data_IF_473029017906
#
_entry.id   IF_473029017906
#
_cell.length_a   1.000
_cell.length_b   1.000
_cell.length_c   1.000
_cell.angle_alpha   90.00
_cell.angle_beta   90.00
_cell.angle_gamma   90.00
#
_symmetry.space_group_name_H-M   'P 1'
#
loop_
_entity.id
_entity.type
_entity.pdbx_description
1 polymer ?
#
# COMPACT_ATOMS: atom_id res chain seq x y z
N UNK A 1 -26.33 11.44 10.13
CA UNK A 1 -25.02 11.05 9.90
C UNK A 1 -24.54 10.91 11.51
N UNK A 2 -24.08 9.93 11.97
CA UNK A 2 -23.79 9.36 13.75
C UNK A 2 -22.56 10.04 14.14
N UNK A 3 -21.83 10.06 15.13
CA UNK A 3 -20.65 10.68 15.58
C UNK A 3 -19.29 9.42 14.82
N UNK A 4 -20.17 8.45 14.70
CA UNK A 4 -18.99 7.24 13.70
C UNK A 4 -18.56 7.86 12.25
N UNK A 5 -19.84 8.03 11.49
CA UNK A 5 -20.03 8.78 9.92
C UNK A 5 -19.19 9.46 10.33
N UNK A 6 -19.09 10.74 10.87
CA UNK A 6 -18.23 11.65 10.54
C UNK A 6 -16.60 11.54 10.88
N UNK A 7 -16.10 10.67 11.99
CA UNK A 7 -14.83 9.97 12.07
C UNK A 7 -14.69 9.54 11.04
N UNK A 8 -15.39 8.58 10.63
CA UNK A 8 -15.41 7.82 9.19
C UNK A 8 -14.42 8.07 8.41
N UNK A 9 -15.50 9.58 7.65
CA UNK A 9 -15.24 10.06 6.43
C UNK A 9 -14.30 11.40 6.59
N UNK A 10 -13.99 11.51 8.26
CA UNK A 10 -12.30 12.37 8.43
C UNK A 10 -11.53 11.58 8.29
N UNK A 11 -11.74 9.73 8.79
CA UNK A 11 -10.46 9.39 8.40
C UNK A 11 -10.13 9.13 7.15
N UNK A 12 -11.17 8.61 5.96
CA UNK A 12 -10.99 8.62 4.98
C UNK A 12 -10.07 10.19 4.03
N UNK A 13 -10.68 11.01 4.45
CA UNK A 13 -10.09 12.37 4.02
C UNK A 13 -8.46 12.43 4.47
N UNK A 14 -8.49 12.48 5.54
CA UNK A 14 -6.90 12.54 6.30
C UNK A 14 -6.08 11.42 5.47
N UNK A 15 -6.54 10.45 5.37
CA UNK A 15 -5.93 9.06 4.32
C UNK A 15 -5.28 9.52 3.19
N UNK A 16 -6.73 9.87 2.44
CA UNK A 16 -6.25 10.46 1.24
C UNK A 16 -5.53 11.71 0.68
N UNK A 17 -5.49 12.72 1.60
CA UNK A 17 -4.50 13.96 2.15
C UNK A 17 -3.09 13.24 2.79
N UNK A 18 -3.11 12.81 3.63
CA UNK A 18 -1.36 12.09 3.78
C UNK A 18 -0.96 11.48 2.88
N UNK A 19 -1.83 10.85 1.90
CA UNK A 19 -1.13 9.77 0.67
C UNK A 19 -0.87 10.66 -0.13
N UNK A 20 -1.50 11.98 -0.23
CA UNK A 20 -0.97 12.87 -1.71
C UNK A 20 0.12 13.31 -1.17
N UNK A 21 0.06 14.24 0.16
CA UNK A 21 1.46 14.45 0.47
C UNK A 21 2.65 13.97 0.58
N UNK A 22 2.46 12.83 0.49
CA UNK A 22 3.82 11.82 0.81
C UNK A 22 4.32 11.72 -0.14
N UNK A 23 3.42 11.54 -1.22
CA UNK A 23 3.61 11.04 -2.56
C UNK A 23 4.26 12.83 -3.43
N UNK A 24 3.44 13.17 -3.42
CA UNK A 24 4.03 15.01 -3.82
C UNK A 24 5.14 15.40 -3.35
N UNK A 25 5.54 15.49 -1.99
CA UNK A 25 6.37 16.29 -1.14
C UNK A 25 8.25 15.70 -2.03
N UNK A 26 8.24 14.33 -2.22
CA UNK A 26 9.11 13.84 -2.36
C UNK A 26 9.11 14.10 -3.90
N UNK A 27 8.25 13.44 -4.94
CA UNK A 27 8.39 13.95 -6.67
C UNK A 27 8.77 15.88 -6.72
N UNK A 28 8.29 16.52 -6.17
CA UNK A 28 8.52 18.23 -5.59
C UNK A 28 10.00 18.26 -5.55
N UNK A 29 10.89 17.43 -4.23
CA UNK A 29 12.04 17.59 -3.99
C UNK A 29 12.91 17.19 -5.31
N UNK A 30 12.37 16.08 -5.98
CA UNK A 30 13.43 15.13 -6.68
C UNK A 30 12.94 15.81 -8.06
N UNK A 31 12.75 17.39 -8.21
CA UNK A 31 12.76 17.84 -9.39
C UNK A 31 14.38 18.59 -9.43
N UNK A 32 14.69 18.40 -8.65
CA UNK A 32 16.15 19.53 -8.43
C UNK A 32 16.89 18.28 -8.36
N UNK A 33 17.40 17.32 -8.61
CA UNK A 33 17.44 16.04 -8.84
C UNK A 33 17.34 15.01 -9.46
N UNK A 34 17.37 14.88 -11.30
CA UNK A 34 16.59 13.94 -12.24
C UNK A 34 16.82 12.09 -11.74
N UNK A 35 18.20 12.38 -11.46
CA UNK A 35 18.86 10.91 -11.06
C UNK A 35 17.90 10.41 -9.90
N UNK A 36 17.78 11.51 -8.78
CA UNK A 36 17.17 10.87 -7.60
C UNK A 36 15.79 10.32 -8.06
N UNK A 37 14.93 11.14 -9.27
CA UNK A 37 14.25 11.04 -10.03
C UNK A 37 13.37 9.79 -10.11
N UNK A 38 14.50 9.43 -11.04
CA UNK A 38 14.39 8.03 -11.82
C UNK A 38 14.97 7.11 -10.88
N UNK A 39 15.41 7.01 -9.78
CA UNK A 39 15.43 5.60 -8.50
C UNK A 39 14.07 5.65 -7.74
N UNK A 40 13.42 6.70 -7.72
CA UNK A 40 11.97 6.61 -6.75
C UNK A 40 10.86 5.75 -8.12
N UNK A 41 11.22 6.76 -9.28
CA UNK A 41 10.23 5.96 -10.47
C UNK A 41 10.61 4.59 -10.68
N UNK A 42 11.64 4.08 -10.72
CA UNK A 42 11.85 2.40 -10.31
C UNK A 42 11.34 1.60 -9.23
N UNK A 43 11.60 2.31 -7.78
CA UNK A 43 10.61 1.75 -6.99
C UNK A 43 9.12 1.70 -7.03
N UNK A 44 8.67 2.44 -7.77
CA UNK A 44 7.53 2.74 -7.48
C UNK A 44 6.72 1.97 -8.93
N UNK A 45 7.26 1.61 -9.95
CA UNK A 45 7.43 0.59 -11.00
C UNK A 45 7.36 -0.78 -10.39
N UNK A 46 8.47 -0.72 -9.56
CA UNK A 46 8.02 -2.00 -8.95
C UNK A 46 7.25 -2.43 -7.58
N UNK A 47 7.14 -1.34 -7.02
CA UNK A 47 5.63 -1.78 -6.20
C UNK A 47 4.45 -2.30 -7.10
N UNK A 48 4.27 -1.60 -8.31
CA UNK A 48 3.18 -1.29 -8.88
C UNK A 48 2.91 -2.92 -9.46
N UNK A 49 4.64 -3.56 -9.95
CA UNK A 49 4.55 -4.66 -10.54
C UNK A 49 4.21 -5.83 -9.78
N UNK A 50 4.71 -5.31 -8.82
CA UNK A 50 4.47 -6.44 -7.61
C UNK A 50 3.14 -6.55 -6.63
N UNK A 51 2.39 -5.42 -7.15
CA UNK A 51 1.26 -5.11 -6.83
C UNK A 51 -0.31 -6.31 -7.33
N UNK A 52 0.57 -5.83 -9.09
CA UNK A 52 -0.44 -7.30 -10.29
C UNK A 52 0.03 -8.28 -10.20
N UNK A 53 1.30 -8.74 -9.26
CA UNK A 53 1.23 -10.30 -9.16
C UNK A 53 0.74 -10.71 -8.25
N UNK A 54 1.04 -10.17 -6.97
CA UNK A 54 -0.22 -10.17 -5.47
C UNK A 54 -1.69 -10.08 -6.06
N UNK A 55 -1.97 -9.25 -6.98
CA UNK A 55 -3.77 -9.47 -7.21
C UNK A 55 -3.86 -10.35 -8.13
N UNK A 56 -3.25 -10.87 -9.52
CA UNK A 56 -3.25 -12.06 -9.53
C UNK A 56 -3.54 -13.52 -9.31
N UNK A 57 -2.67 -13.70 -8.08
CA UNK A 57 -2.68 -14.61 -7.18
C UNK A 57 -3.77 -14.61 -6.20
N UNK A 58 -3.97 -13.25 -5.80
CA UNK A 58 -5.40 -12.99 -4.78
C UNK A 58 -6.32 -13.85 -5.19
N UNK A 59 -7.10 -14.42 -3.97
CA UNK A 59 -8.74 -15.07 -4.56
C UNK A 59 -9.81 -13.94 -4.35
N UNK A 60 -10.48 -14.04 -5.27
CA UNK A 60 -11.65 -13.42 -5.75
C UNK A 60 -13.29 -14.07 -5.10
N UNK A 61 -12.86 -15.46 -4.31
CA UNK A 61 -13.68 -16.08 -3.67
C UNK A 61 -14.41 -14.98 -2.73
N UNK A 62 -15.64 -15.44 -2.52
CA UNK A 62 -16.83 -14.49 -1.15
C UNK A 62 -17.70 -15.24 -0.67
N UNK A 63 -17.65 -15.91 0.64
CA UNK A 63 -18.56 -16.55 1.31
C UNK A 63 -19.73 -15.77 1.18
N UNK A 64 -21.06 -16.94 0.73
CA UNK A 64 -22.11 -16.00 0.61
C UNK A 64 -22.90 -15.03 1.77
N UNK A 65 -22.30 -15.35 3.08
CA UNK A 65 -22.66 -14.84 4.28
C UNK A 65 -21.75 -13.31 4.14
N UNK A 66 -21.03 -13.02 3.07
CA UNK A 66 -20.45 -11.49 3.24
C UNK A 66 -21.30 -11.03 1.69
N UNK A 67 -21.62 -11.11 1.02
CA UNK A 67 -22.55 -11.15 -0.01
C UNK A 67 -23.90 -10.19 0.46
N UNK A 68 -24.14 -10.47 1.46
CA UNK A 68 -25.51 -9.78 1.65
C UNK A 68 -24.77 -8.49 2.56
N UNK A 69 -25.78 -7.89 2.96
CA UNK A 69 -25.67 -6.70 3.79
C UNK A 69 -25.74 -7.05 5.10
N UNK A 70 -24.58 -6.75 6.43
CA UNK A 70 -24.06 -5.30 5.71
C UNK A 70 -22.97 -5.09 5.00
N UNK A 71 -22.13 -5.96 4.54
CA UNK A 71 -20.47 -6.47 4.06
C UNK A 71 -20.65 -5.82 2.20
N UNK A 72 -21.47 -6.64 2.01
CA UNK A 72 -21.90 -6.18 0.42
C UNK A 72 -20.76 -6.83 -0.49
N UNK A 73 -19.75 -7.60 -0.08
CA UNK A 73 -18.63 -7.94 -0.62
C UNK A 73 -18.79 -8.67 -1.64
N UNK A 74 -18.04 -7.76 -2.97
CA UNK A 74 -17.90 -8.04 -4.06
C UNK A 74 -16.52 -9.25 -4.44
N UNK A 75 -16.62 -9.87 -5.56
CA UNK A 75 -15.66 -11.06 -5.98
C UNK A 75 -14.50 -9.95 -6.04
N UNK A 76 -14.56 -9.20 -7.04
CA UNK A 76 -13.37 -7.83 -7.38
C UNK A 76 -13.22 -6.74 -6.19
N UNK A 77 -13.86 -6.73 -5.26
CA UNK A 77 -13.42 -6.23 -4.07
C UNK A 77 -12.53 -7.27 -3.01
N UNK A 78 -12.85 -8.10 -3.14
CA UNK A 78 -12.25 -9.12 -2.02
C UNK A 78 -11.01 -9.70 -2.60
N UNK A 79 -10.89 -9.56 -4.02
CA UNK A 79 -9.27 -9.82 -4.83
C UNK A 79 -8.59 -8.26 -4.66
N UNK A 80 -9.32 -7.30 -4.70
CA UNK A 80 -8.36 -5.87 -4.65
C UNK A 80 -7.64 -6.02 -3.36
N UNK A 81 -8.25 -6.16 -2.27
CA UNK A 81 -7.79 -5.97 -0.81
C UNK A 81 -6.89 -7.17 -0.39
N UNK A 82 -7.28 -8.43 -1.20
CA UNK A 82 -6.24 -9.40 -1.01
C UNK A 82 -5.10 -8.85 -1.94
N UNK A 83 -5.23 -8.45 -3.39
CA UNK A 83 -4.08 -8.19 -3.46
C UNK A 83 -2.97 -6.89 -2.47
N UNK A 84 -3.60 -6.02 -2.34
CA UNK A 84 -3.18 -5.25 -1.40
C UNK A 84 -2.42 -5.61 -0.34
N UNK A 85 -3.01 -6.38 0.45
CA UNK A 85 -2.56 -6.92 1.42
C UNK A 85 -1.32 -7.76 1.58
N UNK A 86 -1.33 -8.92 0.21
CA UNK A 86 0.12 -9.72 0.15
C UNK A 86 0.87 -8.89 -0.26
N UNK A 87 0.67 -7.45 -1.08
CA UNK A 87 1.73 -6.72 -1.26
C UNK A 87 2.18 -5.97 -0.07
N UNK A 88 1.47 -5.28 0.95
CA UNK A 88 1.43 -4.88 1.96
C UNK A 88 2.67 -5.92 2.97
N UNK A 89 2.26 -7.10 3.33
CA UNK A 89 3.03 -8.24 3.79
C UNK A 89 4.58 -8.41 3.53
N UNK A 90 4.56 -8.38 1.97
CA UNK A 90 5.80 -8.46 1.26
C UNK A 90 6.89 -7.66 1.52
N UNK A 91 6.02 -6.09 1.46
CA UNK A 91 7.00 -4.86 1.28
C UNK A 91 7.47 -4.44 2.78
N UNK A 92 6.47 -4.95 4.19
CA UNK A 92 6.61 -5.14 5.40
C UNK A 92 7.69 -5.97 5.62
N UNK A 93 8.11 -7.29 5.03
CA UNK A 93 8.88 -8.38 5.22
C UNK A 93 10.28 -7.93 4.74
N UNK A 94 10.19 -7.20 3.86
CA UNK A 94 11.57 -6.59 2.58
C UNK A 94 11.94 -5.20 3.49
N UNK A 95 10.97 -4.96 4.09
CA UNK A 95 11.22 -3.65 4.95
C UNK A 95 12.02 -3.82 6.51
N UNK A 96 11.66 -4.66 6.94
CA UNK A 96 12.06 -5.16 8.47
C UNK A 96 13.02 -5.14 7.97
N UNK A 97 13.58 -6.65 7.50
CA UNK A 97 14.66 -8.03 7.05
C UNK A 97 15.95 -6.61 6.43
N UNK A 98 15.49 -5.58 5.76
CA UNK A 98 16.44 -4.69 5.12
C UNK A 98 16.96 -3.79 6.08
N UNK A 99 16.30 -3.65 7.41
CA UNK A 99 16.34 -2.75 8.26
C UNK A 99 17.55 -3.58 9.73
N UNK A 100 16.90 -4.98 9.75
CA UNK A 100 17.98 -5.51 10.00
C UNK A 100 19.11 -5.95 9.49
N UNK A 101 19.14 -5.92 8.30
CA UNK A 101 20.47 -6.58 8.12
C UNK A 101 21.63 -5.09 7.58
N UNK A 102 21.00 -4.12 7.59
CA UNK A 102 21.54 -2.31 7.38
C UNK A 102 22.36 -2.71 8.96
N UNK A 103 21.36 -2.75 10.08
CA UNK A 103 21.67 -3.11 11.96
C UNK A 103 22.81 -3.71 12.21
N UNK A 104 22.71 -5.35 11.45
CA UNK A 104 23.80 -6.08 11.49
C UNK A 104 24.97 -5.56 10.59
N UNK A 105 25.01 -5.58 9.78
CA UNK A 105 25.77 -4.57 8.89
C UNK A 105 26.78 -3.80 9.41
N UNK A 106 26.35 -2.37 10.07
CA UNK A 106 26.67 -1.67 11.09
C UNK A 106 27.88 -2.29 11.72
N UNK A 107 26.91 -3.21 12.68
CA UNK A 107 27.79 -3.45 13.59
C UNK A 107 28.59 -4.53 13.90
N UNK A 108 29.08 -5.32 12.83
CA UNK A 108 30.29 -5.86 11.95
C UNK A 108 31.06 -5.09 11.83
N UNK A 109 30.93 -3.52 10.92
CA UNK A 109 31.83 -3.13 10.19
C UNK A 109 32.46 -1.56 10.90
#
# INVERSE_FOLDING_TARGET
MDTYDILLYGSYLLVILGAAVAVLLPLIKSLDDPKSLLKTAAGIVGIVVLFFIAYSISSNEVLPKFEASPFNLTPGGSQLVGGMLITTYILSILALGSILLTEVTKAIK
#
